data_IF_420466712272
#
_entry.id   IF_420466712272
#
_cell.length_a   1.000
_cell.length_b   1.000
_cell.length_c   1.000
_cell.angle_alpha   90.00
_cell.angle_beta   90.00
_cell.angle_gamma   90.00
#
_symmetry.space_group_name_H-M   'P 1'
#
loop_
_entity.id
_entity.type
_entity.pdbx_description
1 polymer ?
#
# COMPACT_ATOMS: atom_id res chain seq x y z
N UNK A 1 27.68 -0.70 7.81
CA UNK A 1 26.99 -1.86 8.10
C UNK A 1 27.20 -2.17 9.37
N UNK A 2 26.77 -2.33 10.33
CA UNK A 2 26.31 -2.73 11.62
C UNK A 2 26.04 -4.49 11.87
N UNK A 3 26.38 -5.59 12.84
CA UNK A 3 25.39 -6.38 13.81
C UNK A 3 24.29 -6.40 14.48
N UNK A 4 24.68 -5.90 15.16
CA UNK A 4 23.78 -5.13 16.43
C UNK A 4 24.11 -3.84 16.64
N UNK A 5 23.36 -2.78 17.59
CA UNK A 5 23.30 -1.79 18.59
C UNK A 5 22.92 -2.11 20.14
N UNK A 6 22.92 -0.72 20.61
CA UNK A 6 22.65 -1.10 21.93
C UNK A 6 22.52 0.11 22.63
N UNK A 7 21.33 0.62 23.17
CA UNK A 7 20.97 1.92 24.14
C UNK A 7 20.93 1.10 25.48
N UNK A 8 22.03 1.49 26.05
CA UNK A 8 22.14 1.53 27.80
C UNK A 8 21.39 2.53 28.63
N UNK A 9 20.72 2.46 29.44
CA UNK A 9 20.80 4.12 30.40
C UNK A 9 22.21 4.40 30.98
N UNK A 10 22.07 5.21 31.96
CA UNK A 10 23.41 5.77 32.96
C UNK A 10 23.48 4.65 33.83
N UNK A 11 22.62 3.95 34.23
CA UNK A 11 22.52 2.59 35.24
C UNK A 11 22.87 1.18 34.49
N UNK A 12 22.85 1.51 33.06
CA UNK A 12 24.03 -0.10 31.96
C UNK A 12 22.67 -0.25 31.80
N UNK A 13 21.48 -0.59 32.27
CA UNK A 13 20.40 -1.20 31.91
C UNK A 13 19.73 -0.86 30.25
N UNK A 14 18.92 -1.41 29.73
CA UNK A 14 18.76 -1.00 28.35
C UNK A 14 18.29 -2.26 27.40
N UNK A 15 18.52 -1.45 26.14
CA UNK A 15 17.44 -2.86 24.90
C UNK A 15 19.00 -2.78 23.63
N UNK A 16 19.30 -3.84 23.54
CA UNK A 16 20.28 -4.30 22.55
C UNK A 16 18.69 -4.60 21.42
N UNK A 17 19.51 -4.61 19.63
CA UNK A 17 18.95 -4.83 18.75
C UNK A 17 19.77 -5.65 18.14
N UNK A 18 19.76 -6.76 17.99
CA UNK A 18 20.52 -7.72 16.84
C UNK A 18 19.90 -8.01 15.31
N UNK A 19 20.80 -7.16 14.51
CA UNK A 19 20.15 -7.88 12.83
C UNK A 19 20.57 -9.33 12.39
N UNK A 20 19.32 -9.68 11.83
CA UNK A 20 18.99 -11.10 11.11
C UNK A 20 20.75 -11.17 10.21
N UNK A 21 20.95 -10.07 9.46
CA UNK A 21 21.87 -10.03 8.17
C UNK A 21 23.13 -9.16 8.79
N UNK A 22 22.61 -7.67 7.86
CA UNK A 22 22.90 -6.39 8.15
C UNK A 22 22.85 -5.41 8.50
N UNK A 23 22.32 -4.37 9.15
CA UNK A 23 21.57 -2.72 9.58
C UNK A 23 22.73 -1.47 8.99
N UNK A 24 22.01 -0.62 9.13
CA UNK A 24 22.41 0.66 9.29
C UNK A 24 21.52 0.73 10.12
N UNK A 25 22.23 1.61 11.37
CA UNK A 25 21.78 2.04 12.40
C UNK A 25 22.35 3.52 12.72
N UNK A 26 21.44 4.09 13.21
CA UNK A 26 22.06 5.58 13.84
C UNK A 26 20.82 5.80 14.98
N UNK A 27 21.74 6.66 15.90
CA UNK A 27 20.56 6.89 17.42
C UNK A 27 20.97 8.44 18.11
N UNK A 28 20.84 9.06 17.77
CA UNK A 28 20.47 10.89 17.99
C UNK A 28 19.58 11.10 19.21
N UNK A 29 19.74 12.22 19.71
CA UNK A 29 18.76 13.22 20.62
C UNK A 29 18.00 14.41 19.71
N UNK A 30 18.02 13.79 18.32
CA UNK A 30 17.00 14.79 17.73
C UNK A 30 16.42 13.97 16.34
N UNK A 31 15.45 14.37 16.14
CA UNK A 31 14.42 13.66 14.95
C UNK A 31 15.44 14.16 13.26
N UNK A 32 15.01 13.58 12.55
CA UNK A 32 15.62 13.75 10.85
C UNK A 32 15.32 15.37 11.05
N UNK A 33 13.50 15.65 11.22
CA UNK A 33 13.12 17.12 10.91
C UNK A 33 13.55 17.87 11.37
N UNK A 34 13.70 17.93 13.30
CA UNK A 34 14.58 18.94 14.28
C UNK A 34 15.32 19.23 13.14
N UNK A 35 16.52 18.29 12.75
CA UNK A 35 17.95 18.88 12.30
C UNK A 35 17.71 19.29 11.20
N UNK A 36 16.62 19.04 9.98
CA UNK A 36 16.68 19.32 9.33
C UNK A 36 16.26 21.31 9.10
N UNK A 37 15.08 21.60 10.16
CA UNK A 37 14.67 23.02 10.63
C UNK A 37 15.14 23.40 11.48
N UNK A 38 16.70 23.11 12.12
CA UNK A 38 17.11 24.01 12.47
C UNK A 38 18.63 24.14 11.82
N UNK A 39 18.73 25.62 11.31
CA UNK A 39 19.62 26.40 10.62
C UNK A 39 21.21 26.12 11.23
N UNK A 40 21.02 26.06 12.67
CA UNK A 40 22.18 25.87 13.64
C UNK A 40 22.03 24.84 14.56
N UNK A 41 23.53 24.87 14.77
CA UNK A 41 22.98 23.05 16.37
C UNK A 41 22.59 23.95 17.72
N UNK A 42 23.09 25.37 18.03
CA UNK A 42 21.80 26.11 19.15
C UNK A 42 20.54 26.28 18.96
N UNK A 43 19.99 26.37 17.84
CA UNK A 43 18.48 26.14 17.58
C UNK A 43 17.92 24.91 18.20
N UNK A 44 18.75 23.23 17.98
CA UNK A 44 17.93 22.63 18.64
C UNK A 44 17.24 22.36 19.56
N UNK A 45 16.16 21.42 19.87
CA UNK A 45 15.19 21.42 20.74
C UNK A 45 16.09 20.75 22.24
N UNK A 46 15.83 21.07 23.23
CA UNK A 46 15.96 19.96 24.09
C UNK A 46 15.70 18.47 23.85
N UNK A 47 16.30 18.04 23.64
CA UNK A 47 16.15 16.29 23.97
C UNK A 47 15.02 16.05 24.63
N UNK A 48 13.95 15.28 24.72
CA UNK A 48 13.09 14.44 25.24
C UNK A 48 13.29 12.67 25.42
N UNK A 49 14.18 12.68 24.15
CA UNK A 49 14.07 11.23 24.05
C UNK A 49 15.35 10.75 22.91
N UNK A 50 15.84 9.31 22.50
CA UNK A 50 16.99 8.92 21.74
C UNK A 50 15.93 8.72 20.14
N UNK A 51 16.04 9.25 19.00
CA UNK A 51 15.55 8.65 18.04
C UNK A 51 16.50 7.79 17.45
N UNK A 52 15.94 6.31 16.98
CA UNK A 52 16.80 5.39 16.82
C UNK A 52 16.34 5.22 15.20
N UNK A 53 17.00 4.84 14.30
CA UNK A 53 17.30 4.00 13.01
C UNK A 53 17.45 3.01 12.81
N UNK A 54 16.76 1.77 12.35
CA UNK A 54 17.60 0.66 12.21
C UNK A 54 16.99 0.76 10.90
N UNK A 55 18.04 0.51 10.04
CA UNK A 55 17.67 0.95 8.31
C UNK A 55 17.73 -0.87 7.28
N UNK A 56 17.28 -1.51 6.71
CA UNK A 56 17.65 -2.61 5.78
C UNK A 56 18.78 -1.83 5.10
N UNK A 57 18.66 -0.84 4.07
CA UNK A 57 19.44 -0.49 3.33
C UNK A 57 19.30 1.10 3.62
N UNK A 58 20.16 1.88 3.05
CA UNK A 58 20.45 3.09 3.00
C UNK A 58 21.14 3.49 1.56
N UNK A 59 20.50 4.45 0.51
CA UNK A 59 21.37 4.81 -0.36
C UNK A 59 22.23 5.59 -0.08
N UNK A 60 23.97 5.07 -1.08
CA UNK A 60 24.66 5.79 -0.58
C UNK A 60 25.07 6.94 -1.11
N UNK A 61 26.43 7.71 -0.28
CA UNK A 61 26.50 9.29 -1.05
C UNK A 61 27.01 8.78 -2.21
N UNK A 62 27.88 7.68 -2.95
CA UNK A 62 28.70 7.76 -4.45
C UNK A 62 29.32 8.58 -4.44
N UNK A 63 29.50 8.38 -5.87
CA UNK A 63 30.95 9.72 -6.28
C UNK A 63 30.67 10.63 -6.70
N UNK A 64 29.45 11.19 -7.43
CA UNK A 64 28.81 12.19 -7.90
C UNK A 64 27.71 12.76 -6.27
N UNK A 65 28.04 12.78 -5.28
CA UNK A 65 27.18 12.96 -4.49
C UNK A 65 27.71 14.26 -3.81
N UNK A 66 28.92 14.56 -4.06
CA UNK A 66 28.97 16.28 -4.10
C UNK A 66 29.46 17.18 -5.26
N UNK A 67 28.47 17.51 -5.19
CA UNK A 67 28.04 18.78 -6.56
C UNK A 67 26.33 18.21 -7.17
N UNK A 68 26.60 18.48 -8.40
CA UNK A 68 25.37 18.68 -9.04
C UNK A 68 24.84 16.69 -9.38
N UNK A 69 25.07 16.13 -9.08
CA UNK A 69 25.38 14.70 -9.30
C UNK A 69 24.59 14.04 -7.96
N UNK A 70 23.78 13.26 -8.26
CA UNK A 70 22.80 12.06 -7.27
C UNK A 70 24.11 11.13 -7.37
N UNK A 71 23.74 10.49 -6.24
CA UNK A 71 24.26 8.70 -6.16
C UNK A 71 24.57 8.13 -7.50
N UNK A 72 25.81 7.46 -7.39
CA UNK A 72 25.49 6.20 -8.60
C UNK A 72 23.93 5.14 -8.57
N UNK A 73 24.05 4.81 -9.73
CA UNK A 73 22.82 4.06 -9.71
C UNK A 73 22.97 2.79 -8.94
N UNK A 74 24.18 2.10 -9.09
CA UNK A 74 24.36 1.04 -7.95
C UNK A 74 23.92 1.03 -6.74
N UNK A 75 24.27 2.50 -6.35
CA UNK A 75 24.30 3.06 -4.62
C UNK A 75 22.76 3.50 -4.22
N UNK A 76 21.80 3.23 -5.02
CA UNK A 76 20.41 4.03 -4.69
C UNK A 76 19.89 2.56 -4.05
N UNK A 77 18.79 2.65 -3.51
CA UNK A 77 18.23 1.88 -2.97
C UNK A 77 16.57 2.05 -4.03
N UNK A 78 16.47 0.48 -4.70
CA UNK A 78 15.58 0.92 -5.39
C UNK A 78 14.27 0.62 -4.95
N UNK A 79 12.79 0.79 -5.49
CA UNK A 79 11.29 0.27 -5.25
C UNK A 79 11.36 -0.93 -5.26
N UNK A 80 11.39 -1.76 -4.23
CA UNK A 80 11.10 -3.72 -4.62
C UNK A 80 10.45 -4.15 -3.41
N UNK A 81 10.16 -5.42 -3.31
CA UNK A 81 9.82 -6.34 -2.39
C UNK A 81 11.54 -6.53 -1.12
N UNK A 82 11.47 -6.04 0.08
CA UNK A 82 12.44 -5.92 1.10
C UNK A 82 12.03 -6.36 2.07
N UNK A 83 12.90 -7.24 2.55
CA UNK A 83 12.51 -7.83 3.94
C UNK A 83 13.87 -7.81 4.58
N UNK A 84 13.70 -7.01 6.01
CA UNK A 84 14.00 -6.88 6.87
C UNK A 84 13.91 -7.62 8.50
N UNK A 85 14.37 -8.21 9.61
CA UNK A 85 14.58 -8.27 10.45
C UNK A 85 15.77 -8.71 11.68
N UNK A 86 15.19 -7.91 12.71
CA UNK A 86 16.12 -8.08 13.99
C UNK A 86 15.46 -8.28 15.13
N UNK A 87 16.64 -9.08 15.99
CA UNK A 87 15.84 -8.73 17.29
C UNK A 87 15.75 -8.51 18.97
N UNK A 88 15.15 -7.71 19.60
CA UNK A 88 14.86 -6.78 20.73
C UNK A 88 15.39 -7.39 21.58
N UNK A 89 16.25 -7.01 22.54
CA UNK A 89 16.76 -7.52 24.03
C UNK A 89 16.97 -7.13 24.55
N UNK A 90 16.29 -7.46 26.06
CA UNK A 90 16.62 -6.38 27.29
C UNK A 90 18.32 -6.60 27.70
N UNK A 91 18.47 -5.36 27.80
CA UNK A 91 20.28 -5.47 28.68
C UNK A 91 20.05 -5.00 29.87
N UNK A 92 21.14 -5.90 30.49
CA UNK A 92 21.59 -5.39 31.81
C UNK A 92 22.40 -4.95 32.40
N UNK A 93 22.96 -3.95 32.99
CA UNK A 93 24.21 -3.71 33.59
C UNK A 93 25.30 -4.85 33.83
N UNK A 94 26.42 -4.57 33.09
CA UNK A 94 27.35 -5.46 33.18
C UNK A 94 27.39 -6.85 31.98
N UNK A 95 26.11 -6.80 31.17
CA UNK A 95 26.21 -7.49 30.23
C UNK A 95 27.40 -7.86 29.27
N UNK A 96 27.75 -8.76 28.88
CA UNK A 96 28.97 -9.12 27.58
C UNK A 96 27.79 -8.64 26.11
N UNK A 97 27.81 -7.56 25.65
CA UNK A 97 26.81 -7.52 24.91
C UNK A 97 27.04 -7.94 23.15
N UNK A 98 28.80 -8.42 23.06
CA UNK A 98 29.31 -9.23 21.80
C UNK A 98 28.69 -10.34 22.15
N UNK A 99 28.98 -11.10 22.99
CA UNK A 99 28.18 -12.50 23.42
C UNK A 99 26.89 -12.39 22.94
N UNK A 100 26.35 -12.02 24.25
CA UNK A 100 24.66 -11.51 23.71
C UNK A 100 23.96 -11.81 22.31
N UNK A 101 24.81 -10.23 21.38
CA UNK A 101 24.24 -10.67 20.30
C UNK A 101 24.72 -12.04 19.27
N UNK A 102 25.87 -12.49 19.57
CA UNK A 102 26.41 -13.87 19.34
C UNK A 102 24.95 -14.66 19.50
N UNK A 103 24.14 -14.46 19.83
CA UNK A 103 23.31 -15.92 20.82
C UNK A 103 22.14 -15.82 19.81
N UNK A 104 21.89 -16.67 18.35
CA UNK A 104 20.82 -16.67 17.74
C UNK A 104 19.53 -16.70 18.32
N UNK A 105 18.60 -16.31 18.06
CA UNK A 105 17.56 -16.32 18.04
C UNK A 105 16.69 -17.79 18.38
N UNK A 106 16.61 -18.62 19.54
CA UNK A 106 16.41 -19.91 19.64
C UNK A 106 14.69 -19.81 19.27
N UNK A 107 14.41 -20.26 18.03
CA UNK A 107 13.18 -19.97 17.18
C UNK A 107 12.57 -20.36 15.78
N UNK A 108 11.62 -20.45 15.55
CA UNK A 108 11.34 -19.96 13.85
C UNK A 108 11.16 -19.12 13.84
N UNK A 109 11.53 -18.19 12.63
CA UNK A 109 10.92 -16.86 11.77
C UNK A 109 9.29 -16.51 12.21
N UNK A 110 9.04 -15.22 12.67
CA UNK A 110 8.05 -15.15 13.09
C UNK A 110 6.70 -15.21 12.01
N UNK A 111 5.44 -16.05 12.36
CA UNK A 111 4.55 -16.07 11.27
C UNK A 111 4.18 -14.73 10.86
N UNK A 112 3.95 -14.24 9.54
CA UNK A 112 3.06 -13.29 9.21
C UNK A 112 2.10 -13.74 7.90
N UNK A 113 0.93 -12.97 8.40
CA UNK A 113 -0.28 -13.04 7.90
C UNK A 113 -0.28 -11.87 6.97
N UNK A 114 -0.67 -11.79 5.39
CA UNK A 114 -0.45 -10.74 4.92
C UNK A 114 -2.21 -11.14 3.35
N UNK A 115 -2.68 -9.89 3.22
CA UNK A 115 -3.58 -10.30 2.41
C UNK A 115 -3.66 -9.21 1.28
N UNK A 116 -3.27 -9.33 -0.05
CA UNK A 116 -3.58 -8.85 -1.19
C UNK A 116 -4.79 -8.13 -1.23
N UNK A 117 -4.85 -7.19 -2.38
CA UNK A 117 -6.15 -6.53 -2.80
C UNK A 117 -7.13 -7.90 -3.98
N UNK A 118 -6.34 -8.65 -3.96
CA UNK A 118 -7.44 -9.45 -4.88
C UNK A 118 -8.25 -10.77 -3.92
N UNK A 119 -7.36 -10.22 -2.30
CA UNK A 119 -8.32 -11.38 -1.19
C UNK A 119 -6.99 -12.31 -1.27
N UNK A 120 -6.19 -12.94 -1.86
CA UNK A 120 -5.44 -13.81 -1.62
C UNK A 120 -4.15 -13.51 -0.51
N UNK A 121 -4.47 -13.99 0.58
CA UNK A 121 -3.81 -14.46 1.67
C UNK A 121 -2.10 -15.11 1.42
N UNK A 122 -1.54 -14.58 1.95
CA UNK A 122 -0.07 -15.55 1.80
C UNK A 122 0.34 -15.46 3.59
N UNK A 123 0.73 -16.68 4.09
CA UNK A 123 1.59 -16.66 4.92
C UNK A 123 3.11 -17.45 5.04
N UNK A 124 3.76 -16.85 5.45
CA UNK A 124 5.45 -16.53 5.36
C UNK A 124 5.80 -17.06 6.73
N UNK A 125 6.66 -17.54 6.70
CA UNK A 125 7.96 -17.83 8.24
C UNK A 125 8.89 -18.59 7.67
N UNK A 126 9.78 -19.65 8.18
CA UNK A 126 10.78 -20.46 8.30
C UNK A 126 10.69 -21.07 7.21
N UNK A 127 11.61 -20.76 6.28
CA UNK A 127 12.01 -21.71 4.98
C UNK A 127 11.92 -23.08 5.30
N UNK A 128 11.35 -23.70 4.97
CA UNK A 128 11.35 -25.49 4.91
C UNK A 128 10.58 -26.10 5.68
N UNK A 129 9.95 -25.07 7.03
CA UNK A 129 9.05 -25.46 8.28
C UNK A 129 7.51 -25.70 8.20
N UNK A 130 6.92 -26.65 8.25
CA UNK A 130 5.82 -26.97 8.04
C UNK A 130 4.52 -26.21 8.85
N UNK A 131 3.84 -25.47 8.29
CA UNK A 131 2.94 -24.11 8.38
C UNK A 131 1.39 -25.06 8.49
N UNK A 132 0.99 -25.20 9.59
CA UNK A 132 -0.79 -25.10 9.54
C UNK A 132 -1.82 -23.87 9.73
N UNK A 133 -2.65 -23.64 9.37
CA UNK A 133 -3.43 -22.87 9.50
C UNK A 133 -5.28 -23.21 9.39
N UNK A 134 -5.79 -22.31 9.93
CA UNK A 134 -7.28 -22.24 9.95
C UNK A 134 -8.02 -20.80 9.03
N UNK A 135 -9.16 -20.87 8.41
CA UNK A 135 -9.52 -20.22 7.87
C UNK A 135 -11.13 -20.05 8.48
N UNK A 136 -11.51 -18.95 9.43
CA UNK A 136 -12.49 -18.85 9.67
C UNK A 136 -13.56 -20.08 10.52
N UNK A 137 -14.21 -20.87 10.52
CA UNK A 137 -14.33 -22.01 11.25
C UNK A 137 -14.29 -23.49 10.45
N UNK A 138 -13.00 -23.50 9.71
CA UNK A 138 -12.78 -24.66 8.88
C UNK A 138 -11.62 -25.12 9.60
N UNK A 139 -11.60 -26.33 9.78
CA UNK A 139 -10.48 -27.25 10.58
C UNK A 139 -9.05 -27.12 10.18
N UNK A 140 -7.95 -27.39 10.90
CA UNK A 140 -6.48 -26.94 11.05
C UNK A 140 -6.40 -27.95 9.63
N UNK A 141 -5.75 -27.21 8.46
CA UNK A 141 -4.84 -27.67 6.93
C UNK A 141 -3.13 -27.15 6.96
N UNK A 142 -2.73 -27.68 6.09
CA UNK A 142 -1.37 -27.46 5.90
C UNK A 142 -1.14 -26.55 4.88
N UNK A 143 -0.65 -25.37 5.53
CA UNK A 143 -0.31 -24.25 4.30
C UNK A 143 0.82 -24.79 3.30
N UNK A 144 -0.05 -24.84 1.77
CA UNK A 144 0.53 -25.21 0.77
C UNK A 144 1.04 -24.06 -0.71
N UNK A 145 0.31 -22.77 -0.03
CA UNK A 145 0.60 -21.92 -0.85
C UNK A 145 -0.93 -20.44 -0.78
N UNK A 146 -0.47 -19.60 -1.52
CA UNK A 146 -1.68 -18.32 -1.11
C UNK A 146 -3.60 -19.15 -1.47
N UNK A 147 -4.07 -18.74 -0.74
CA UNK A 147 -5.27 -18.74 -0.70
C UNK A 147 -6.27 -17.70 -1.17
N UNK A 148 -7.65 -17.73 -1.01
CA UNK A 148 -8.41 -16.69 -1.70
C UNK A 148 -9.40 -16.53 -0.05
N UNK A 149 -9.34 -15.25 0.12
CA UNK A 149 -10.04 -15.01 1.63
C UNK A 149 -10.98 -13.72 1.30
N UNK A 150 -11.65 -13.50 0.17
CA UNK A 150 -12.22 -11.65 -0.22
C UNK A 150 -13.62 -11.79 0.81
N UNK A 151 -14.03 -13.06 1.06
CA UNK A 151 -15.17 -12.98 2.25
C UNK A 151 -14.92 -12.27 3.85
N UNK A 152 -13.80 -12.53 3.53
CA UNK A 152 -13.17 -11.95 5.21
C UNK A 152 -13.20 -12.91 6.09
N UNK A 153 -12.82 -12.90 7.16
CA UNK A 153 -13.14 -13.67 8.24
C UNK A 153 -11.40 -13.81 9.56
N UNK A 154 -11.01 -14.71 10.21
CA UNK A 154 -10.06 -14.52 10.94
C UNK A 154 -9.45 -15.90 9.83
N UNK A 155 -7.89 -15.78 10.33
CA UNK A 155 -7.16 -16.83 9.73
C UNK A 155 -6.35 -16.68 10.86
N UNK A 156 -5.94 -17.91 11.29
CA UNK A 156 -5.04 -18.11 12.49
C UNK A 156 -3.30 -19.45 12.06
N UNK A 157 -2.60 -18.82 11.75
CA UNK A 157 -1.45 -19.93 11.56
C UNK A 157 -0.47 -20.19 12.61
N UNK A 158 -0.08 -21.59 12.60
CA UNK A 158 1.24 -21.88 13.86
C UNK A 158 2.29 -22.93 13.20
N UNK A 159 3.20 -23.33 13.26
CA UNK A 159 4.07 -23.86 12.75
C UNK A 159 3.56 -25.95 13.47
N UNK A 160 3.77 -26.20 12.83
CA UNK A 160 3.56 -27.22 12.96
C UNK A 160 4.36 -28.40 14.45
N UNK A 161 5.37 -28.15 14.65
CA UNK A 161 6.51 -28.50 15.68
C UNK A 161 6.48 -27.33 16.69
N UNK A 162 5.63 -25.89 16.86
CA UNK A 162 5.26 -25.64 17.58
C UNK A 162 3.57 -25.10 18.00
N UNK A 163 2.72 -25.41 18.63
CA UNK A 163 1.30 -25.30 18.40
C UNK A 163 0.80 -24.26 19.60
N UNK A 164 2.10 -24.13 20.24
CA UNK A 164 1.40 -23.04 21.41
C UNK A 164 1.46 -21.43 20.51
N UNK A 165 2.43 -21.03 20.05
CA UNK A 165 2.86 -19.75 19.33
C UNK A 165 1.71 -19.91 18.00
N UNK A 166 0.77 -19.32 18.29
CA UNK A 166 -0.01 -18.81 17.05
C UNK A 166 -0.28 -17.72 16.60
N UNK A 167 -0.20 -17.09 15.19
CA UNK A 167 -0.35 -15.63 14.68
C UNK A 167 -1.72 -15.94 14.21
N UNK A 168 -2.57 -14.72 14.48
CA UNK A 168 -3.54 -14.73 13.98
C UNK A 168 -3.70 -13.40 12.59
N UNK A 169 -4.60 -13.17 12.06
CA UNK A 169 -5.47 -11.58 11.50
C UNK A 169 -6.78 -11.77 11.31
N UNK A 170 -7.40 -10.72 11.11
CA UNK A 170 -8.40 -10.86 10.80
C UNK A 170 -8.75 -9.73 9.73
N UNK A 171 -9.54 -10.12 8.66
CA UNK A 171 -9.77 -9.47 7.31
C UNK A 171 -11.26 -9.11 7.18
N UNK A 172 -12.06 -8.39 6.47
CA UNK A 172 -12.84 -7.85 6.46
C UNK A 172 -13.21 -8.22 4.90
N UNK A 173 -14.55 -8.23 4.83
CA UNK A 173 -15.27 -8.98 2.89
C UNK A 173 -14.33 -7.72 2.49
N UNK A 174 -14.10 -7.82 1.10
CA UNK A 174 -13.17 -7.36 -0.06
C UNK A 174 -14.88 -7.01 -0.73
N UNK A 175 -15.44 -5.97 -0.83
CA UNK A 175 -16.41 -5.77 -2.08
C UNK A 175 -16.42 -5.35 -3.27
N UNK A 176 -14.71 -5.21 -2.77
CA UNK A 176 -13.82 -4.47 -4.61
C UNK A 176 -13.58 -5.62 -5.65
N UNK A 177 -13.96 -5.52 -6.95
CA UNK A 177 -13.61 -6.12 -7.83
C UNK A 177 -12.11 -5.73 -8.45
N UNK A 178 -11.09 -6.24 -8.88
CA UNK A 178 -9.98 -6.16 -9.10
C UNK A 178 -10.28 -5.50 -10.96
N UNK A 179 -10.04 -4.42 -11.09
CA UNK A 179 -9.95 -3.79 -12.23
C UNK A 179 -8.70 -3.18 -12.42
N UNK A 180 -8.90 -3.43 -13.86
CA UNK A 180 -7.95 -2.35 -14.65
C UNK A 180 -8.36 -1.61 -15.50
N UNK A 181 -7.60 -0.42 -16.04
CA UNK A 181 -8.00 0.30 -17.00
C UNK A 181 -7.18 0.41 -18.52
N UNK A 182 -8.56 0.07 -18.95
CA UNK A 182 -7.67 -0.42 -20.81
C UNK A 182 -7.96 0.64 -21.82
N UNK A 183 -9.09 1.69 -21.70
CA UNK A 183 -8.75 2.54 -22.45
C UNK A 183 -9.71 4.21 -21.33
N UNK A 184 -9.17 5.29 -21.74
CA UNK A 184 -9.49 6.36 -21.84
C UNK A 184 -9.32 7.48 -22.55
N UNK A 185 -10.35 8.27 -23.04
CA UNK A 185 -10.83 9.11 -23.92
C UNK A 185 -9.90 10.17 -23.67
N UNK A 186 -9.44 10.64 -22.85
CA UNK A 186 -8.64 11.74 -22.57
C UNK A 186 -7.44 11.98 -21.35
N UNK A 187 -6.10 11.66 -21.36
CA UNK A 187 -5.63 11.83 -19.67
C UNK A 187 -4.31 12.77 -20.29
N UNK A 188 -4.01 13.24 -19.19
CA UNK A 188 -3.02 14.45 -18.98
C UNK A 188 -1.57 13.72 -19.49
N UNK A 189 -0.50 14.00 -19.48
CA UNK A 189 0.64 13.35 -18.93
C UNK A 189 1.53 13.25 -17.60
N UNK A 190 1.70 11.71 -17.23
CA UNK A 190 1.74 11.90 -15.86
C UNK A 190 0.77 11.97 -15.19
N UNK A 191 -0.84 12.22 -15.66
CA UNK A 191 -1.89 11.56 -14.70
C UNK A 191 -2.69 10.82 -15.39
N UNK A 192 -2.15 9.85 -15.74
CA UNK A 192 -2.66 8.60 -16.83
C UNK A 192 -3.97 7.89 -15.65
N UNK A 193 -4.91 7.53 -16.66
CA UNK A 193 -5.84 7.12 -16.18
C UNK A 193 -5.94 5.43 -15.78
N UNK A 194 -5.05 5.39 -15.51
CA UNK A 194 -4.50 3.79 -14.54
C UNK A 194 -4.45 4.38 -12.87
N UNK A 195 -3.96 5.95 -12.84
CA UNK A 195 -4.23 5.86 -11.44
C UNK A 195 -5.59 5.40 -11.23
N UNK A 196 -6.70 5.80 -11.36
CA UNK A 196 -7.83 5.74 -11.15
C UNK A 196 -8.06 3.95 -10.30
N UNK A 197 -6.72 2.78 -10.83
CA UNK A 197 -7.01 1.94 -9.87
C UNK A 197 -5.72 1.19 -9.17
N UNK A 198 -4.64 2.60 -9.11
CA UNK A 198 -3.35 1.86 -8.70
C UNK A 198 -3.79 1.88 -7.24
N UNK A 199 -4.91 2.14 -6.32
CA UNK A 199 -4.90 2.19 -5.03
C UNK A 199 -3.97 3.45 -4.11
N UNK A 200 -3.56 4.58 -4.83
CA UNK A 200 -2.63 5.40 -4.41
C UNK A 200 -3.62 6.34 -4.40
N UNK A 201 -4.46 7.01 -3.48
CA UNK A 201 -5.35 8.54 -3.35
C UNK A 201 -4.76 9.70 -3.15
N UNK A 202 -3.03 9.74 -3.49
CA UNK A 202 -2.27 10.36 -3.88
C UNK A 202 -2.00 11.04 -5.57
N UNK A 203 -2.12 9.62 -6.65
CA UNK A 203 -2.20 10.06 -7.66
C UNK A 203 -3.34 10.56 -8.57
N UNK A 204 -3.69 10.92 -9.39
CA UNK A 204 -4.68 11.20 -10.34
C UNK A 204 -4.94 10.85 -11.74
N UNK A 205 -6.24 10.67 -12.12
CA UNK A 205 -6.60 10.87 -13.39
C UNK A 205 -6.76 12.54 -13.84
N UNK A 206 -6.45 12.61 -14.82
CA UNK A 206 -6.66 14.09 -15.15
C UNK A 206 -7.03 13.95 -16.58
N UNK A 207 -8.19 15.05 -17.14
CA UNK A 207 -8.24 14.96 -18.88
C UNK A 207 -6.64 15.58 -19.06
N UNK A 208 -6.51 15.48 -20.52
CA UNK A 208 -5.54 17.00 -21.13
C UNK A 208 -6.01 17.79 -20.87
N UNK A 209 -5.04 18.91 -20.70
CA UNK A 209 -4.98 20.40 -20.45
C UNK A 209 -3.92 21.23 -20.91
N UNK A 210 -2.71 20.16 -20.78
CA UNK A 210 -1.52 20.85 -21.28
C UNK A 210 -1.25 21.28 -22.94
N UNK A 211 -1.72 20.33 -23.63
CA UNK A 211 -1.63 20.51 -25.12
C UNK A 211 -3.12 20.68 -25.96
N UNK A 212 -3.97 20.06 -25.09
CA UNK A 212 -5.64 20.86 -25.77
C UNK A 212 -6.51 19.84 -24.98
N UNK A 213 -7.91 21.11 -24.78
CA UNK A 213 -9.00 20.84 -23.42
C UNK A 213 -9.71 20.06 -24.59
N UNK A 214 -9.94 19.12 -24.00
CA UNK A 214 -10.72 18.08 -24.69
C UNK A 214 -12.09 18.57 -24.23
N UNK A 215 -12.93 18.33 -24.74
CA UNK A 215 -14.48 18.91 -24.58
C UNK A 215 -15.32 17.30 -23.56
N UNK A 216 -16.49 17.17 -22.92
CA UNK A 216 -17.09 16.44 -22.55
C UNK A 216 -18.09 15.68 -23.38
N UNK A 217 -18.35 14.53 -23.81
CA UNK A 217 -17.90 13.66 -22.50
C UNK A 217 -16.72 13.30 -22.43
N UNK A 218 -16.04 12.92 -21.32
CA UNK A 218 -14.37 11.96 -21.18
C UNK A 218 -15.54 10.80 -20.43
N UNK A 219 -14.23 9.57 -21.08
CA UNK A 219 -14.67 8.28 -20.21
C UNK A 219 -13.80 7.28 -20.24
N UNK A 220 -13.74 6.50 -19.78
CA UNK A 220 -12.66 5.29 -18.74
C UNK A 220 -13.42 4.04 -19.16
N UNK A 221 -12.71 2.96 -19.47
CA UNK A 221 -12.91 1.47 -19.79
C UNK A 221 -12.24 0.64 -18.87
N UNK A 222 -12.82 0.34 -18.05
CA UNK A 222 -12.27 -0.87 -17.45
C UNK A 222 -12.72 -2.54 -17.48
N UNK A 223 -11.33 -3.07 -17.07
CA UNK A 223 -11.60 -4.29 -17.38
C UNK A 223 -11.42 -5.30 -15.76
N UNK A 224 -12.91 -6.09 -15.71
CA UNK A 224 -12.94 -6.54 -14.27
C UNK A 224 -12.15 -7.76 -14.39
N UNK A 225 -11.40 -8.27 -15.86
CA UNK A 225 -10.82 -9.94 -15.87
C UNK A 225 -11.59 -10.72 -16.52
N UNK A 226 -12.87 -11.05 -15.82
CA UNK A 226 -13.79 -12.10 -16.27
C UNK A 226 -15.14 -11.27 -15.93
N UNK A 227 -16.30 -11.70 -16.69
CA UNK A 227 -17.80 -11.67 -16.75
C UNK A 227 -18.00 -11.44 -14.91
N UNK A 228 -18.49 -10.53 -14.07
CA UNK A 228 -18.64 -10.34 -12.40
C UNK A 228 -20.11 -9.63 -12.81
N UNK A 229 -20.52 -10.22 -11.66
CA UNK A 229 -21.80 -9.35 -10.97
C UNK A 229 -21.25 -8.08 -9.90
N UNK A 230 -22.01 -7.15 -10.64
CA UNK A 230 -21.25 -6.11 -10.66
C UNK A 230 -22.63 -5.50 -9.91
N UNK A 231 -22.74 -4.95 -8.78
CA UNK A 231 -23.45 -4.18 -7.80
C UNK A 231 -23.52 -2.40 -7.67
N UNK A 232 -22.42 -2.18 -8.56
CA UNK A 232 -21.88 -0.93 -8.08
C UNK A 232 -20.68 -0.27 -7.99
N UNK A 233 -20.16 0.97 -8.20
CA UNK A 233 -19.00 1.19 -7.68
C UNK A 233 -18.71 2.31 -6.37
N UNK A 234 -17.46 2.69 -7.06
CA UNK A 234 -17.10 3.84 -5.94
C UNK A 234 -16.17 4.84 -6.59
N UNK A 235 -16.04 6.05 -6.70
CA UNK A 235 -15.31 6.77 -7.12
C UNK A 235 -14.62 8.16 -6.06
N UNK A 236 -13.30 8.18 -5.86
CA UNK A 236 -12.44 8.87 -5.31
C UNK A 236 -12.20 9.88 -5.79
N UNK A 237 -13.45 11.24 -5.46
CA UNK A 237 -12.47 12.75 -6.54
C UNK A 237 -10.70 12.73 -6.42
N UNK A 238 -9.91 13.79 -6.90
CA UNK A 238 -8.61 14.19 -6.70
C UNK A 238 -8.39 14.81 -5.04
N UNK A 239 -7.56 14.51 -4.40
CA UNK A 239 -7.52 14.82 -2.99
C UNK A 239 -6.35 15.55 -3.02
N UNK A 240 -5.46 16.34 -3.99
CA UNK A 240 -4.48 17.04 -3.54
C UNK A 240 -4.96 18.48 -3.57
N UNK A 241 -6.45 18.86 -3.33
CA UNK A 241 -6.62 20.22 -2.92
C UNK A 241 -7.18 21.06 -4.20
N UNK A 242 -7.22 20.46 -5.34
CA UNK A 242 -7.17 21.15 -6.59
C UNK A 242 -9.03 21.01 -6.60
N UNK A 243 -10.00 21.77 -7.17
CA UNK A 243 -11.10 21.56 -7.83
C UNK A 243 -11.06 21.16 -9.06
N UNK A 244 -10.25 21.64 -9.85
CA UNK A 244 -10.76 20.99 -10.79
C UNK A 244 -10.82 19.93 -11.80
N UNK A 245 -11.60 19.52 -12.51
CA UNK A 245 -12.21 18.51 -13.26
C UNK A 245 -13.23 17.52 -11.61
N UNK A 246 -13.04 18.39 -10.77
CA UNK A 246 -13.89 17.34 -10.19
C UNK A 246 -15.39 16.35 -10.80
N UNK A 247 -15.20 15.75 -10.95
CA UNK A 247 -16.99 15.19 -11.51
C UNK A 247 -17.79 15.45 -10.66
N UNK A 248 -18.86 15.73 -12.04
CA UNK A 248 -20.81 16.38 -11.09
C UNK A 248 -21.48 15.26 -11.91
N UNK A 249 -21.52 15.15 -12.95
CA UNK A 249 -22.50 14.48 -14.05
C UNK A 249 -22.10 12.90 -14.26
N UNK A 250 -23.12 12.25 -14.08
CA UNK A 250 -21.95 10.87 -14.53
C UNK A 250 -22.92 9.86 -15.17
N UNK A 251 -22.68 8.83 -15.97
CA UNK A 251 -23.17 7.53 -16.11
C UNK A 251 -22.37 6.64 -16.28
N UNK A 252 -22.90 5.04 -16.17
CA UNK A 252 -22.46 4.22 -15.98
C UNK A 252 -22.84 3.44 -17.69
N UNK A 253 -22.12 2.42 -18.04
CA UNK A 253 -22.54 1.78 -19.44
C UNK A 253 -21.60 0.12 -19.13
N UNK A 254 -22.11 -1.13 -19.66
CA UNK A 254 -21.31 -2.26 -19.29
C UNK A 254 -21.04 -2.78 -20.96
N UNK A 255 -20.03 -3.73 -20.85
CA UNK A 255 -20.07 -4.58 -21.98
C UNK A 255 -19.86 -5.33 -21.70
N UNK A 256 -19.38 -6.83 -22.47
CA UNK A 256 -18.84 -7.95 -22.55
C UNK A 256 -17.71 -8.42 -23.65
N UNK A 257 -17.49 -7.15 -24.87
CA UNK A 257 -16.75 -7.38 -25.67
C UNK A 257 -15.70 -6.16 -26.02
N UNK A 258 -15.65 -4.92 -24.98
CA UNK A 258 -15.33 -3.94 -25.14
C UNK A 258 -15.87 -3.14 -26.51
N UNK A 259 -16.62 -3.34 -27.06
CA UNK A 259 -17.10 -3.13 -28.03
C UNK A 259 -18.37 -2.07 -28.66
N UNK A 260 -19.13 -2.96 -27.92
CA UNK A 260 -21.05 -2.98 -27.84
C UNK A 260 -21.27 -2.71 -26.90
N UNK A 261 -21.90 -1.29 -26.30
CA UNK A 261 -22.14 -0.61 -24.87
C UNK A 261 -23.64 -0.92 -24.63
N UNK A 262 -23.78 -1.43 -23.24
CA UNK A 262 -25.57 -1.12 -23.03
C UNK A 262 -26.48 -0.07 -23.12
N UNK A 263 -27.27 -0.05 -23.01
CA UNK A 263 -27.76 1.75 -22.36
C UNK A 263 -27.09 1.79 -21.15
N UNK A 264 -27.52 2.89 -20.53
CA UNK A 264 -27.18 3.29 -19.10
C UNK A 264 -27.76 2.56 -18.10
N UNK A 265 -27.14 2.18 -17.64
CA UNK A 265 -26.99 1.07 -16.24
C UNK A 265 -27.59 2.18 -15.74
N UNK A 266 -26.62 3.14 -14.90
CA UNK A 266 -27.28 4.07 -13.85
C UNK A 266 -26.23 5.52 -14.62
N UNK A 267 -26.89 6.07 -13.78
CA UNK A 267 -26.47 8.40 -14.14
C UNK A 267 -26.80 8.66 -12.60
N UNK A 268 -26.20 10.26 -12.57
CA UNK A 268 -26.55 10.42 -11.07
C UNK A 268 -25.29 11.81 -11.45
N UNK A 269 -25.28 12.24 -9.98
CA UNK A 269 -24.72 13.76 -10.00
C UNK A 269 -23.76 12.93 -8.52
N UNK A 270 -22.47 13.79 -8.92
CA UNK A 270 -22.05 13.57 -7.23
C UNK A 270 -21.94 15.14 -6.89
N UNK A 271 -21.24 14.65 -5.53
CA UNK A 271 -21.16 16.40 -4.84
C UNK A 271 -20.04 16.66 -3.66
N UNK A 272 -18.89 17.60 -3.44
CA UNK A 272 -18.18 17.33 -3.02
C UNK A 272 -16.67 16.77 -3.34
N UNK A 273 -15.48 16.22 -2.53
CA UNK A 273 -14.77 16.05 -2.60
C UNK A 273 -14.27 14.39 -2.09
N UNK A 274 -15.52 13.85 -1.04
CA UNK A 274 -15.39 12.61 -0.59
C UNK A 274 -15.83 11.61 -1.27
N UNK A 275 -15.39 10.36 -1.37
CA UNK A 275 -15.32 9.38 -1.44
C UNK A 275 -17.00 9.13 -1.62
N UNK A 276 -17.39 8.68 -3.11
CA UNK A 276 -18.86 8.49 -3.56
C UNK A 276 -19.13 6.90 -3.58
N UNK A 277 -20.13 6.47 -3.35
CA UNK A 277 -20.41 4.91 -3.42
C UNK A 277 -22.21 5.34 -4.10
N UNK A 278 -21.73 4.34 -4.97
CA UNK A 278 -23.31 4.06 -5.87
C UNK A 278 -23.46 2.70 -6.04
N UNK A 279 -24.91 2.38 -5.81
CA UNK A 279 -25.43 0.82 -5.62
C UNK A 279 -26.27 1.25 -7.43
N UNK A 280 -25.95 -0.20 -8.25
CA UNK A 280 -27.46 0.19 -8.95
C UNK A 280 -28.35 -0.70 -8.30
N UNK A 281 -29.60 0.00 -9.22
CA UNK A 281 -31.26 -0.82 -9.06
C UNK A 281 -30.72 -2.32 -8.58
N UNK A 282 -29.92 -2.93 -9.46
CA UNK A 282 -30.10 -4.24 -9.58
C UNK A 282 -28.93 -4.53 -10.13
N UNK A 283 -27.87 -5.83 -9.81
CA UNK A 283 -26.31 -6.30 -9.80
C UNK A 283 -26.53 -6.21 -12.07
N UNK A 284 -25.71 -6.36 -12.34
CA UNK A 284 -25.29 -6.68 -14.11
C UNK A 284 -24.52 -7.67 -13.57
N UNK A 285 -24.20 -8.31 -14.92
CA UNK A 285 -23.55 -9.20 -14.98
C UNK A 285 -22.82 -8.90 -16.40
N UNK A 286 -21.11 -8.27 -16.27
CA UNK A 286 -20.79 -7.95 -17.05
C UNK A 286 -19.32 -7.90 -16.57
N UNK A 287 -17.81 -7.60 -18.26
CA UNK A 287 -16.67 -8.01 -17.86
C UNK A 287 -15.86 -6.57 -18.23
N UNK A 288 -16.66 -5.62 -18.63
CA UNK A 288 -16.41 -4.16 -19.21
C UNK A 288 -17.20 -3.23 -18.56
N UNK A 289 -17.06 -1.95 -17.91
CA UNK A 289 -17.72 -0.95 -17.31
C UNK A 289 -16.93 0.25 -17.92
N UNK A 290 -17.63 0.87 -18.51
CA UNK A 290 -17.40 2.42 -18.90
C UNK A 290 -17.80 3.22 -17.88
N UNK A 291 -17.15 4.61 -17.41
CA UNK A 291 -17.58 5.03 -16.80
C UNK A 291 -17.38 6.74 -17.51
N UNK A 292 -18.61 7.15 -17.30
CA UNK A 292 -18.72 8.13 -18.59
C UNK A 292 -18.83 9.82 -17.42
N UNK A 293 -17.79 10.90 -17.68
CA UNK A 293 -17.98 12.25 -16.79
C UNK A 293 -18.81 12.77 -18.29
N UNK A 294 -19.97 13.66 -17.94
CA UNK A 294 -21.10 14.37 -18.23
C UNK A 294 -20.42 15.99 -18.33
N UNK A 295 -19.99 16.50 -16.63
CA UNK A 295 -20.07 17.53 -16.16
C UNK A 295 -18.85 17.76 -15.15
N UNK A 296 -17.82 18.93 -14.54
CA UNK A 296 -17.59 18.70 -13.59
C UNK A 296 -18.50 19.82 -12.51
N UNK A 297 -18.12 20.02 -11.13
CA UNK A 297 -18.29 20.65 -10.50
C UNK A 297 -18.55 21.95 -10.42
N UNK A 298 -17.11 22.45 -10.74
CA UNK A 298 -16.73 23.71 -11.34
C UNK A 298 -16.89 24.27 -12.56
N UNK A 299 -17.40 23.69 -13.04
CA UNK A 299 -17.97 23.81 -14.56
C UNK A 299 -16.76 23.92 -15.68
N UNK A 300 -15.58 23.54 -15.49
CA UNK A 300 -14.47 23.57 -16.46
C UNK A 300 -14.87 22.30 -17.14
N UNK A 301 -13.94 22.11 -18.56
CA UNK A 301 -14.39 21.24 -19.02
C UNK A 301 -13.10 20.17 -18.94
N UNK A 302 -13.04 19.73 -17.87
CA UNK A 302 -11.95 18.67 -17.15
C UNK A 302 -12.85 18.00 -16.17
N UNK A 303 -12.18 16.54 -16.47
CA UNK A 303 -12.52 15.52 -15.75
C UNK A 303 -11.16 14.82 -14.66
N UNK A 304 -11.47 14.66 -13.45
CA UNK A 304 -10.02 14.08 -12.32
C UNK A 304 -10.95 13.54 -11.62
N UNK A 305 -10.08 12.21 -11.44
CA UNK A 305 -10.42 11.42 -9.82
C UNK A 305 -8.71 10.55 -9.53
N UNK A 306 -8.33 10.69 -7.98
CA UNK A 306 -8.15 9.80 -7.40
C UNK A 306 -8.07 8.02 -7.37
N UNK A 307 -9.43 7.85 -7.34
CA UNK A 307 -9.71 6.34 -7.48
C UNK A 307 -11.18 5.95 -8.17
N UNK A 308 -11.01 5.01 -8.83
CA UNK A 308 -12.38 4.52 -9.13
C UNK A 308 -12.86 2.67 -8.63
N UNK A 309 -13.43 1.68 -8.17
CA UNK A 309 -13.76 0.88 -7.97
C UNK A 309 -15.02 0.05 -8.42
N UNK A 310 -14.85 -1.01 -8.22
CA UNK A 310 -16.29 -1.84 -9.25
C UNK A 310 -16.43 -2.87 -7.95
N UNK A 311 -17.69 -2.89 -7.58
CA UNK A 311 -18.35 -3.60 -6.33
C UNK A 311 -18.97 -4.94 -6.43
N UNK A 312 -18.39 -5.87 -6.21
CA UNK A 312 -18.91 -6.94 -6.48
C UNK A 312 -20.50 -7.26 -5.61
N UNK A 313 -21.36 -8.42 -5.78
CA UNK A 313 -22.01 -8.72 -5.41
C UNK A 313 -21.81 -9.44 -3.91
#
# INVERSE_FOLDING_TARGET
DVRWCALPNTAGDGVQFVSLDSMSTSALPYSALEMTLAPHPYQLPKSSGTHLHLDCAVTGLGGNSCGQGGPYESDRVKAGAHSFGFIIRPVKAGADLTQQAAIKASGMQPLNISRDRAGNVTISGEPGATILYTYGNKKAQTYKGSFNARLGGKVTAWYKSNTGNQVSSQFSKIETIPTEVIYASSQEIGESAANLTDGNPSTIWHTMYSVTVAQYPHWVDFDAGESKLIKGFTYLPRQDGSANGIIKGWKIQVSNDAKTWSDTVAQGEFKGNKEQKVLFDKPVKARYVRFTALSSQNGADYASGAEFSLMAE
#
